data_IF_848737726448
#
_entry.id   IF_848737726448
#
_cell.length_a   1.000
_cell.length_b   1.000
_cell.length_c   1.000
_cell.angle_alpha   90.00
_cell.angle_beta   90.00
_cell.angle_gamma   90.00
#
_symmetry.space_group_name_H-M   'P 1'
#
loop_
_entity.id
_entity.type
_entity.pdbx_description
1 polymer ?
#
# COMPACT_ATOMS: atom_id res chain seq x y z
N UNK A 1 -1.75 -38.03 -24.28
CA UNK A 1 -1.32 -37.03 -23.30
C UNK A 1 -3.07 -36.83 -23.13
N UNK A 2 -3.48 -36.40 -21.79
CA UNK A 2 -5.39 -36.31 -21.77
C UNK A 2 -4.64 -34.62 -21.40
N UNK A 3 -5.06 -33.82 -21.42
CA UNK A 3 -5.05 -31.75 -21.19
C UNK A 3 -6.44 -32.02 -20.47
N UNK A 4 -6.28 -32.20 -19.65
CA UNK A 4 -7.94 -32.42 -18.69
C UNK A 4 -8.13 -30.69 -19.03
N UNK A 5 -9.82 -30.13 -18.68
CA UNK A 5 -9.73 -28.92 -18.78
C UNK A 5 -8.93 -27.86 -17.40
N UNK A 6 -8.71 -26.90 -18.33
CA UNK A 6 -8.07 -25.51 -17.29
C UNK A 6 -8.79 -25.20 -16.25
N UNK A 7 -8.74 -25.07 -15.26
CA UNK A 7 -8.86 -24.86 -13.79
C UNK A 7 -8.88 -23.63 -13.45
N UNK A 8 -9.92 -22.47 -13.03
CA UNK A 8 -9.30 -21.31 -12.22
C UNK A 8 -8.12 -21.63 -11.74
N UNK A 9 -8.44 -22.76 -10.59
CA UNK A 9 -7.44 -22.93 -9.58
C UNK A 9 -5.67 -23.39 -10.59
N UNK A 10 -6.23 -23.99 -11.46
CA UNK A 10 -4.72 -24.08 -11.94
C UNK A 10 -4.07 -22.88 -12.37
N UNK A 11 -5.25 -21.95 -13.09
CA UNK A 11 -4.65 -20.98 -13.63
C UNK A 11 -3.90 -20.37 -12.43
N UNK A 12 -4.51 -20.11 -11.39
CA UNK A 12 -4.13 -19.54 -10.36
C UNK A 12 -2.89 -19.98 -9.91
N UNK A 13 -2.16 -20.99 -10.16
CA UNK A 13 -0.79 -21.72 -9.55
C UNK A 13 -0.12 -21.10 -10.62
N UNK A 14 -0.47 -21.27 -11.65
CA UNK A 14 0.12 -20.91 -12.93
C UNK A 14 1.26 -19.19 -12.82
N UNK A 15 -0.35 -18.85 -12.15
CA UNK A 15 -0.01 -17.33 -12.23
C UNK A 15 1.18 -16.62 -11.05
N UNK A 16 0.86 -17.53 -9.96
CA UNK A 16 1.61 -17.36 -8.83
C UNK A 16 1.21 -16.32 -7.52
N UNK A 17 0.20 -15.75 -8.00
CA UNK A 17 -0.50 -14.90 -7.23
C UNK A 17 -1.88 -15.13 -6.78
N UNK A 18 -2.21 -15.42 -5.49
CA UNK A 18 -3.74 -15.88 -5.07
C UNK A 18 -4.51 -14.17 -4.69
N UNK A 19 -5.85 -14.58 -4.98
CA UNK A 19 -6.69 -13.72 -4.76
C UNK A 19 -6.67 -13.03 -3.03
N UNK A 20 -6.63 -12.10 -2.96
CA UNK A 20 -5.99 -11.53 -1.51
C UNK A 20 -4.35 -11.37 -1.19
N UNK A 21 -3.70 -11.98 -1.62
CA UNK A 21 -2.08 -11.94 -1.45
C UNK A 21 -1.20 -11.31 -2.30
N UNK A 22 -1.96 -10.13 -2.70
CA UNK A 22 -1.38 -9.16 -3.91
C UNK A 22 -0.58 -7.85 -2.90
N UNK A 23 0.60 -7.25 -4.09
CA UNK A 23 1.07 -6.00 -2.95
C UNK A 23 0.21 -4.54 -2.19
N UNK A 24 -1.09 -5.00 -3.47
CA UNK A 24 -2.28 -3.70 -3.13
C UNK A 24 -2.84 -4.31 -1.60
N UNK A 25 -3.00 -5.44 -1.75
CA UNK A 25 -3.55 -6.58 -0.31
C UNK A 25 -2.70 -6.01 0.48
N UNK A 26 -1.67 -6.13 0.75
CA UNK A 26 -0.34 -6.04 1.74
C UNK A 26 -0.23 -4.09 1.85
N UNK A 27 -0.35 -3.39 0.90
CA UNK A 27 -0.41 -2.23 0.93
C UNK A 27 -1.82 -1.83 1.77
N UNK A 28 -2.85 -2.42 1.58
CA UNK A 28 -4.34 -1.85 1.93
C UNK A 28 -4.37 -2.53 3.51
N UNK A 29 -3.48 -3.73 4.28
CA UNK A 29 -3.58 -4.34 5.15
C UNK A 29 -2.84 -3.36 6.05
N UNK A 30 -1.62 -2.45 5.81
CA UNK A 30 -0.68 -1.35 6.43
C UNK A 30 -1.80 -0.62 6.55
N UNK A 31 -2.50 0.73 5.71
CA UNK A 31 -3.31 1.65 5.56
C UNK A 31 -4.21 1.40 6.48
N UNK A 32 -4.92 -0.04 6.72
CA UNK A 32 -6.00 -0.08 7.16
C UNK A 32 -5.52 -0.32 8.74
N UNK A 33 -4.58 -0.40 8.95
CA UNK A 33 -4.01 -0.69 10.83
C UNK A 33 -3.96 -2.04 11.17
N UNK A 34 -4.21 -2.82 9.97
CA UNK A 34 -4.30 -4.57 10.29
C UNK A 34 -2.90 -4.92 10.39
N UNK A 35 -2.24 -4.72 10.98
CA UNK A 35 -0.46 -5.06 11.24
C UNK A 35 -0.22 -6.74 10.72
N UNK A 36 -1.04 -6.97 11.65
CA UNK A 36 -1.04 -8.90 11.16
C UNK A 36 -1.18 -9.41 10.74
N UNK A 37 -2.17 -8.70 9.33
CA UNK A 37 -2.36 -9.39 8.35
C UNK A 37 -1.34 -8.72 7.10
N UNK A 38 -0.59 -7.27 7.35
CA UNK A 38 0.44 -6.57 6.78
C UNK A 38 1.88 -7.98 7.09
N UNK A 39 2.22 -8.21 8.39
CA UNK A 39 3.04 -8.81 8.19
C UNK A 39 3.05 -10.32 7.55
N UNK A 40 2.25 -11.16 7.80
CA UNK A 40 1.97 -12.12 6.95
C UNK A 40 1.91 -11.80 6.08
N UNK A 41 1.50 -10.90 5.13
CA UNK A 41 1.50 -11.07 3.67
C UNK A 41 2.98 -10.63 3.28
N UNK A 42 3.90 -10.00 4.08
CA UNK A 42 5.50 -9.90 3.55
C UNK A 42 6.02 -10.54 3.24
N UNK A 43 6.36 -11.79 3.35
CA UNK A 43 6.99 -12.87 2.83
C UNK A 43 6.80 -13.21 1.81
N UNK A 44 5.07 -13.65 1.84
CA UNK A 44 3.85 -13.92 0.47
C UNK A 44 4.45 -13.34 -0.46
N UNK A 45 3.99 -11.90 -0.58
CA UNK A 45 4.10 -10.28 -1.50
C UNK A 45 5.91 -10.56 -2.05
N UNK A 46 6.49 -10.73 -1.22
CA UNK A 46 8.17 -10.84 -1.36
C UNK A 46 8.49 -11.82 -2.32
N UNK A 47 7.92 -13.02 -2.32
CA UNK A 47 8.37 -13.97 -2.90
C UNK A 47 7.46 -14.13 -4.57
N UNK A 48 6.77 -13.02 -4.73
CA UNK A 48 6.47 -12.58 -6.04
C UNK A 48 7.57 -12.27 -6.97
N UNK A 49 7.34 -12.78 -8.19
CA UNK A 49 8.09 -12.08 -8.96
C UNK A 49 7.97 -10.58 -9.49
N UNK A 50 8.95 -9.93 -9.69
CA UNK A 50 9.45 -8.15 -9.61
C UNK A 50 8.40 -7.66 -8.50
N UNK A 51 8.27 -8.17 -7.50
CA UNK A 51 8.18 -7.40 -6.01
C UNK A 51 9.24 -7.27 -5.27
N UNK A 52 10.14 -6.53 -4.67
CA UNK A 52 11.11 -6.07 -3.47
C UNK A 52 10.48 -5.17 -2.40
N UNK A 53 11.34 -4.82 -2.02
CA UNK A 53 11.31 -3.94 -0.93
C UNK A 53 11.14 -2.73 -0.90
N UNK A 54 11.78 -2.29 -2.06
CA UNK A 54 11.85 -1.12 -2.74
C UNK A 54 10.47 -0.66 -3.52
N UNK A 55 9.93 -1.59 -4.28
CA UNK A 55 8.64 -1.59 -4.68
C UNK A 55 7.71 -1.60 -3.92
N UNK A 56 7.79 -2.25 -2.26
CA UNK A 56 6.35 -2.31 -1.51
C UNK A 56 6.84 -0.57 -0.68
N UNK A 57 7.75 -0.20 -0.76
CA UNK A 57 7.58 1.05 0.10
C UNK A 57 7.34 2.01 -1.01
N UNK A 58 7.76 1.88 -1.97
CA UNK A 58 6.76 3.04 -3.02
C UNK A 58 5.76 2.87 -3.41
N UNK A 59 4.83 1.55 -3.68
CA UNK A 59 3.37 1.51 -3.53
C UNK A 59 2.73 2.36 -2.09
N UNK A 60 3.35 2.02 -0.82
CA UNK A 60 2.73 2.59 0.43
C UNK A 60 3.27 3.95 0.16
N UNK A 61 4.19 4.13 -0.18
CA UNK A 61 4.23 6.06 -0.04
C UNK A 61 3.99 6.84 -0.65
N UNK A 62 3.46 6.42 -2.06
CA UNK A 62 2.16 6.50 -2.63
C UNK A 62 0.95 6.91 -2.36
N UNK A 63 0.21 5.62 -1.41
CA UNK A 63 -1.33 5.69 -0.67
C UNK A 63 -0.56 6.77 0.55
N UNK A 64 0.52 7.03 1.27
CA UNK A 64 0.32 7.90 2.18
C UNK A 64 0.51 8.90 2.04
N UNK A 65 1.22 9.34 0.84
CA UNK A 65 1.06 10.88 0.37
C UNK A 65 -0.09 11.07 -0.39
N UNK A 66 -0.81 10.17 -1.22
CA UNK A 66 -2.44 10.60 -1.55
C UNK A 66 -3.37 10.80 -0.69
N UNK A 67 -3.01 9.88 0.37
CA UNK A 67 -4.08 9.66 1.56
C UNK A 67 -3.89 11.30 2.28
N UNK A 68 -2.30 11.66 2.74
CA UNK A 68 -1.79 13.54 3.35
C UNK A 68 -2.56 14.11 2.61
N UNK A 69 -2.69 13.51 0.82
CA UNK A 69 -3.48 14.94 0.38
C UNK A 69 -4.76 15.34 0.70
N UNK A 70 -5.63 14.04 0.32
CA UNK A 70 -6.73 14.03 1.11
C UNK A 70 -7.03 14.31 2.06
N UNK A 71 -6.12 14.00 3.09
CA UNK A 71 -6.73 14.65 4.47
C UNK A 71 -6.79 16.18 4.59
N UNK A 72 -5.74 17.04 3.56
CA UNK A 72 -5.28 18.00 3.80
C UNK A 72 -6.96 19.23 2.97
N UNK A 73 -7.71 18.42 2.26
CA UNK A 73 -8.77 18.66 1.81
C UNK A 73 -10.04 18.29 3.40
N UNK A 74 -10.02 16.99 3.62
CA UNK A 74 -11.02 16.71 4.63
C UNK A 74 -10.79 17.56 5.71
N UNK A 75 -9.63 18.41 6.02
CA UNK A 75 -9.39 19.21 7.37
C UNK A 75 -10.06 20.93 7.03
N UNK A 76 -10.14 21.03 6.02
CA UNK A 76 -10.79 22.12 5.07
C UNK A 76 -11.99 21.83 5.28
N UNK A 77 -13.00 21.05 5.45
CA UNK A 77 -14.47 20.38 6.01
C UNK A 77 -14.97 19.98 4.32
N UNK A 78 -14.18 19.94 3.78
CA UNK A 78 -14.99 19.06 2.01
C UNK A 78 -14.87 18.01 2.95
N UNK A 79 -16.02 17.37 2.25
CA UNK A 79 -16.61 16.10 2.54
C UNK A 79 -17.38 15.50 1.68
N UNK A 80 -17.85 13.82 1.49
CA UNK A 80 -19.07 13.27 0.69
C UNK A 80 -18.62 13.52 -0.91
N UNK A 81 -19.68 14.14 -1.79
CA UNK A 81 -19.64 14.26 -3.25
C UNK A 81 -17.70 14.76 -3.86
N UNK A 82 -17.99 15.92 -3.09
CA UNK A 82 -17.11 16.91 -2.48
C UNK A 82 -15.22 16.56 -2.84
N UNK A 83 -15.17 15.62 -1.60
CA UNK A 83 -13.97 15.40 -1.29
C UNK A 83 -13.92 13.98 -2.22
N UNK A 84 -14.95 12.98 -2.97
CA UNK A 84 -14.58 12.04 -3.87
C UNK A 84 -14.09 13.27 -5.32
N UNK A 85 -14.89 14.12 -5.89
CA UNK A 85 -14.34 14.83 -7.10
C UNK A 85 -12.78 15.35 -6.97
N UNK A 86 -12.55 16.29 -5.57
CA UNK A 86 -11.31 16.46 -5.61
C UNK A 86 -10.15 15.46 -5.71
N UNK A 87 -10.12 14.28 -5.12
CA UNK A 87 -8.99 13.04 -5.07
C UNK A 87 -9.23 12.51 -6.63
N UNK A 88 -10.39 12.68 -7.37
CA UNK A 88 -10.31 11.99 -8.80
C UNK A 88 -9.52 13.26 -9.52
N UNK A 89 -9.82 14.13 -9.22
CA UNK A 89 -9.02 15.47 -9.98
C UNK A 89 -7.93 15.12 -9.74
N UNK A 90 -7.34 15.02 -8.55
CA UNK A 90 -5.73 14.99 -7.77
C UNK A 90 -5.54 13.92 -8.48
N UNK A 91 -5.79 12.61 -8.61
CA UNK A 91 -5.27 11.26 -9.27
C UNK A 91 -5.71 11.34 -11.07
N UNK A 92 -6.08 12.06 -11.54
CA UNK A 92 -6.22 12.66 -13.04
C UNK A 92 -4.92 13.21 -13.11
N UNK A 93 -4.72 14.18 -12.39
CA UNK A 93 -3.77 15.57 -13.14
C UNK A 93 -2.19 14.77 -12.55
N UNK A 94 -2.30 14.28 -11.36
CA UNK A 94 -0.48 13.76 -10.80
C UNK A 94 -0.35 11.86 -11.23
N UNK A 95 -1.19 11.77 -11.88
CA UNK A 95 -1.23 10.16 -12.08
C UNK A 95 -0.03 9.25 -11.11
N UNK A 96 0.41 9.35 -10.19
CA UNK A 96 0.83 9.03 -9.31
C UNK A 96 1.24 7.24 -9.93
N UNK A 97 2.22 6.64 -10.08
CA UNK A 97 2.60 5.36 -10.27
C UNK A 97 2.14 4.81 -8.86
N UNK A 98 1.64 3.11 -9.23
CA UNK A 98 1.43 2.43 -8.21
C UNK A 98 0.22 2.58 -7.42
N UNK A 99 -0.83 3.25 -8.26
CA UNK A 99 -2.08 2.91 -7.99
C UNK A 99 -3.08 1.41 -8.80
N UNK A 100 -3.78 1.28 -7.95
CA UNK A 100 -4.57 0.35 -8.50
C UNK A 100 -5.73 0.39 -9.56
N UNK A 101 -6.89 -0.05 -9.05
CA UNK A 101 -7.73 1.05 -10.20
C UNK A 101 -8.45 1.98 -9.16
N UNK A 102 -8.42 3.19 -9.95
CA UNK A 102 -8.66 4.00 -9.37
C UNK A 102 -10.16 5.11 -8.62
N UNK A 103 -11.06 3.71 -9.16
CA UNK A 103 -12.39 3.87 -8.34
C UNK A 103 -12.41 3.66 -6.47
N UNK A 104 -12.10 2.44 -6.54
CA UNK A 104 -11.33 2.07 -5.18
C UNK A 104 -10.03 2.70 -4.84
N UNK A 105 -8.86 3.14 -5.28
CA UNK A 105 -8.64 4.22 -4.28
C UNK A 105 -8.54 5.34 -4.13
N UNK A 106 -9.66 6.40 -5.27
CA UNK A 106 -10.60 7.09 -4.37
C UNK A 106 -11.04 6.64 -3.13
N UNK A 107 -12.15 5.66 -2.92
CA UNK A 107 -12.42 5.34 -1.91
C UNK A 107 -11.71 5.33 -0.58
N UNK A 108 -10.58 4.36 -0.97
CA UNK A 108 -9.53 4.43 -0.53
C UNK A 108 -9.08 5.49 0.25
N UNK A 109 -8.60 6.39 -0.47
CA UNK A 109 -7.98 7.83 0.46
C UNK A 109 -9.25 8.50 0.74
N UNK A 110 -10.47 8.70 0.35
CA UNK A 110 -11.20 9.12 1.69
C UNK A 110 -11.58 9.06 2.73
N UNK A 111 -11.65 7.30 3.02
CA UNK A 111 -12.20 6.43 3.74
C UNK A 111 -10.40 6.50 5.06
N UNK A 112 -9.26 6.83 4.61
CA UNK A 112 -8.03 6.41 5.27
C UNK A 112 -8.01 7.75 5.44
N UNK A 113 -8.16 9.03 4.45
CA UNK A 113 -8.07 10.60 4.97
C UNK A 113 -8.81 10.99 6.44
N UNK A 114 -9.88 10.07 6.75
CA UNK A 114 -10.81 9.86 7.76
C UNK A 114 -10.24 9.44 9.54
N UNK A 115 -9.28 8.82 9.20
CA UNK A 115 -8.64 7.96 10.03
C UNK A 115 -7.37 8.06 10.37
N UNK A 116 -6.55 8.61 9.72
CA UNK A 116 -4.91 8.98 9.96
C UNK A 116 -5.19 10.49 10.16
N UNK A 117 -4.49 10.78 11.28
CA UNK A 117 -4.33 12.10 11.58
C UNK A 117 -2.97 12.89 10.55
N UNK A 118 -2.61 14.32 10.41
CA UNK A 118 -1.65 14.72 9.80
C UNK A 118 -0.31 14.31 9.90
N UNK A 119 0.12 14.13 11.69
CA UNK A 119 0.95 13.79 12.52
C UNK A 119 1.31 12.18 12.02
N UNK A 120 0.49 11.49 12.07
CA UNK A 120 0.42 10.23 11.80
C UNK A 120 1.34 10.03 10.51
N UNK A 121 0.40 10.36 9.59
CA UNK A 121 0.69 10.49 8.05
C UNK A 121 2.51 10.84 8.24
N UNK A 122 2.98 12.58 8.13
CA UNK A 122 4.34 12.41 8.40
C UNK A 122 5.24 11.59 8.73
N UNK A 123 4.83 10.85 9.89
CA UNK A 123 5.60 9.79 10.54
C UNK A 123 5.89 8.44 9.98
N UNK A 124 4.40 8.29 8.82
CA UNK A 124 4.72 7.07 8.30
C UNK A 124 5.59 7.68 6.96
N UNK A 125 5.12 8.12 6.39
CA UNK A 125 5.92 8.99 5.22
C UNK A 125 7.64 8.99 5.47
N UNK A 126 7.91 9.37 6.75
CA UNK A 126 9.25 9.54 7.13
C UNK A 126 9.76 7.54 6.87
N UNK A 127 8.96 6.93 8.40
CA UNK A 127 9.50 5.31 8.14
C UNK A 127 9.52 4.84 6.87
N UNK A 128 8.59 5.18 5.53
CA UNK A 128 8.77 4.68 4.18
C UNK A 128 9.84 5.00 3.70
N UNK A 129 10.20 6.36 3.96
CA UNK A 129 11.40 6.60 3.15
C UNK A 129 12.52 6.40 3.77
N UNK A 130 13.07 6.23 4.85
CA UNK A 130 13.91 5.32 5.53
C UNK A 130 13.96 4.20 5.53
N UNK A 131 12.99 2.99 5.49
CA UNK A 131 12.78 1.65 4.50
C UNK A 131 13.53 1.83 3.31
N UNK A 132 13.05 2.77 2.63
CA UNK A 132 13.62 2.78 0.79
C UNK A 132 14.91 3.02 1.09
N UNK A 133 15.19 3.64 1.92
CA UNK A 133 16.80 4.26 1.94
C UNK A 133 17.72 3.25 2.33
N UNK A 134 17.47 2.25 3.19
CA UNK A 134 17.97 0.91 3.90
C UNK A 134 17.75 -0.16 3.11
N UNK A 135 16.65 -0.54 2.31
CA UNK A 135 16.56 -1.26 1.32
C UNK A 135 17.71 -1.13 -0.08
N UNK A 136 18.60 0.18 -0.37
CA UNK A 136 19.12 0.94 -1.27
C UNK A 136 20.76 0.92 -0.61
N UNK A 137 21.02 0.95 0.67
CA UNK A 137 22.35 1.05 0.97
C UNK A 137 22.73 -0.16 1.84
N UNK A 138 22.05 -1.17 2.00
CA UNK A 138 23.02 -2.66 2.52
C UNK A 138 23.12 -3.27 1.61
N UNK A 139 24.50 -3.96 1.80
CA UNK A 139 24.82 -4.92 1.13
C UNK A 139 24.33 -6.43 1.66
N UNK A 140 23.88 -6.42 2.67
CA UNK A 140 22.84 -7.74 3.07
C UNK A 140 21.35 -7.17 2.75
N UNK A 141 20.89 -7.75 1.88
CA UNK A 141 19.39 -7.68 1.61
C UNK A 141 18.86 -8.14 2.22
N UNK A 142 18.39 -7.98 3.53
CA UNK A 142 17.07 -8.77 4.41
C UNK A 142 15.63 -7.83 3.93
N UNK A 143 15.25 -8.03 3.11
CA UNK A 143 13.99 -7.30 2.53
C UNK A 143 13.20 -7.19 3.12
N UNK A 144 12.54 -8.88 3.72
CA UNK A 144 11.60 -9.11 4.32
C UNK A 144 11.68 -8.27 5.80
N UNK A 145 13.00 -8.20 6.91
CA UNK A 145 13.15 -7.96 7.86
C UNK A 145 12.77 -6.04 7.72
N UNK A 146 13.50 -5.31 6.75
CA UNK A 146 13.10 -3.94 6.33
C UNK A 146 11.62 -3.92 5.86
N UNK A 147 10.94 -4.60 5.71
CA UNK A 147 9.32 -4.34 5.22
C UNK A 147 8.65 -4.53 6.36
N UNK A 148 9.12 -5.57 7.34
CA UNK A 148 8.44 -5.63 8.46
C UNK A 148 8.83 -4.82 9.37
N UNK A 149 10.12 -4.56 9.71
CA UNK A 149 10.16 -3.32 10.54
C UNK A 149 9.06 -1.95 10.29
N UNK A 150 8.77 -1.86 8.84
CA UNK A 150 8.36 -0.56 8.33
C UNK A 150 6.81 -0.48 8.58
N UNK A 151 6.42 -2.29 8.96
CA UNK A 151 4.95 -2.21 8.99
C UNK A 151 4.56 -1.83 10.49
N UNK A 152 5.53 -2.07 11.31
CA UNK A 152 5.26 -2.43 12.92
C UNK A 152 5.05 -0.75 12.66
N UNK A 153 6.56 -0.24 12.41
CA UNK A 153 6.68 1.64 12.72
C UNK A 153 5.71 2.10 12.08
N UNK A 154 4.68 1.99 11.40
CA UNK A 154 3.71 2.57 10.44
C UNK A 154 2.21 2.33 11.64
N UNK A 155 2.00 0.82 12.17
CA UNK A 155 0.95 0.44 12.41
C UNK A 155 1.15 0.51 14.00
N UNK A 156 2.44 0.78 14.64
CA UNK A 156 2.32 1.46 16.02
C UNK A 156 1.57 2.84 16.25
N UNK A 157 0.91 2.64 16.94
CA UNK A 157 0.07 3.70 17.59
C UNK A 157 0.32 4.99 18.54
N UNK A 158 1.35 5.64 17.97
CA UNK A 158 2.00 6.96 18.78
C UNK A 158 -0.04 7.59 19.54
N UNK A 159 -0.06 7.24 20.48
CA UNK A 159 -1.01 8.08 21.38
C UNK A 159 -0.59 9.32 21.44
#
# INVERSE_FOLDING_TARGET
ADEGPVTLERLGDMVGVRHGETPYDWRNAVMNGDTATALRLTPVVLSQTGVSSVRLAQLLGTALVATAATRAHYDRKVRGRALNTAVWTMIKTARPAGLGQWGEEVENFCRWAERWTQPRLRAAIKATLDADRSSKSTTITDDTGIVQELVLRVGAKKD
#
